data_IF_998363353501
#
_entry.id   IF_998363353501
#
_cell.length_a   1.000
_cell.length_b   1.000
_cell.length_c   1.000
_cell.angle_alpha   90.00
_cell.angle_beta   90.00
_cell.angle_gamma   90.00
#
_symmetry.space_group_name_H-M   'P 1'
#
loop_
_entity.id
_entity.type
_entity.pdbx_description
1 polymer ?
#
# COMPACT_ATOMS: atom_id res chain seq x y z
N UNK A 1 31.17 36.43 -9.56
CA UNK A 1 30.51 37.19 -8.03
C UNK A 1 29.54 38.55 -8.20
N UNK A 2 30.58 38.87 -9.19
CA UNK A 2 29.37 40.70 -9.05
C UNK A 2 27.87 40.48 -9.45
N UNK A 3 27.63 39.42 -10.14
CA UNK A 3 26.53 39.44 -11.06
C UNK A 3 25.02 38.62 -9.98
N UNK A 4 25.74 37.83 -9.55
CA UNK A 4 24.67 36.76 -8.77
C UNK A 4 24.49 38.10 -7.53
N UNK A 5 25.11 38.72 -7.02
CA UNK A 5 24.58 39.93 -5.65
C UNK A 5 24.12 40.76 -5.86
N UNK A 6 24.50 41.55 -7.66
CA UNK A 6 23.54 42.53 -8.15
C UNK A 6 21.98 41.78 -8.37
N UNK A 7 22.09 40.50 -8.72
CA UNK A 7 20.70 40.12 -9.84
C UNK A 7 19.91 39.55 -8.15
N UNK A 8 19.80 38.86 -7.16
CA UNK A 8 19.56 39.16 -5.38
C UNK A 8 18.94 40.07 -5.79
N UNK A 9 19.92 41.60 -4.94
CA UNK A 9 19.36 43.05 -4.70
C UNK A 9 18.44 43.14 -5.62
N UNK A 10 18.37 43.73 -7.10
CA UNK A 10 17.29 43.78 -7.93
C UNK A 10 16.19 43.23 -8.34
N UNK A 11 16.22 41.85 -7.93
CA UNK A 11 15.05 41.05 -7.84
C UNK A 11 14.33 40.98 -6.66
N UNK A 12 15.05 41.38 -5.29
CA UNK A 12 14.28 41.66 -4.65
C UNK A 12 13.84 43.18 -4.06
N UNK A 13 14.11 43.82 -4.60
CA UNK A 13 13.18 45.03 -4.95
C UNK A 13 11.98 45.26 -5.77
N UNK A 14 12.27 44.37 -7.35
CA UNK A 14 11.30 44.19 -7.71
C UNK A 14 10.36 43.09 -7.18
N UNK A 15 10.22 42.00 -6.55
CA UNK A 15 9.51 41.53 -5.33
C UNK A 15 8.96 42.77 -4.57
N UNK A 16 9.19 43.36 -4.18
CA UNK A 16 9.11 44.41 -2.75
C UNK A 16 8.33 45.61 -2.99
N UNK A 17 9.06 45.97 -4.16
CA UNK A 17 8.30 47.40 -4.63
C UNK A 17 6.99 47.04 -6.12
N UNK A 18 7.42 46.32 -6.79
CA UNK A 18 6.68 46.32 -7.73
C UNK A 18 5.06 45.22 -7.82
N UNK A 19 5.66 43.89 -7.19
CA UNK A 19 4.78 42.63 -7.08
C UNK A 19 4.25 42.65 -5.84
N UNK A 20 4.98 43.39 -4.89
CA UNK A 20 4.60 43.25 -3.35
C UNK A 20 3.99 41.57 -3.24
N UNK A 21 5.46 40.75 -3.32
CA UNK A 21 5.02 39.45 -2.61
C UNK A 21 5.20 39.25 -1.33
N UNK A 22 4.05 38.57 -0.53
CA UNK A 22 4.40 38.50 1.07
C UNK A 22 5.58 38.49 1.34
N UNK A 23 5.67 36.84 1.00
CA UNK A 23 7.69 36.39 1.56
C UNK A 23 8.38 36.28 0.02
N UNK A 24 9.42 36.21 0.37
CA UNK A 24 10.41 36.01 -0.68
C UNK A 24 11.67 35.41 -0.12
N UNK A 25 12.12 34.06 -0.59
CA UNK A 25 13.21 33.00 -0.03
C UNK A 25 14.55 33.27 -1.53
N UNK A 26 15.42 33.03 -0.76
CA UNK A 26 16.85 32.49 -1.44
C UNK A 26 17.71 31.50 -1.08
N UNK A 27 18.46 30.94 -2.04
CA UNK A 27 19.48 29.53 -2.25
C UNK A 27 19.90 29.85 -2.56
N UNK A 28 21.55 29.43 -2.59
CA UNK A 28 22.69 29.33 -3.67
C UNK A 28 23.15 27.82 -3.13
N UNK A 29 22.47 27.02 -4.10
CA UNK A 29 23.16 25.74 -4.05
C UNK A 29 24.89 25.29 -3.86
N UNK A 30 25.63 26.48 -4.46
CA UNK A 30 26.69 26.42 -4.26
C UNK A 30 27.38 26.91 -3.20
N UNK A 31 26.75 27.86 -2.30
CA UNK A 31 27.62 28.42 -1.46
C UNK A 31 26.05 28.39 -0.51
N UNK A 32 26.12 27.19 0.16
CA UNK A 32 24.59 26.77 1.30
C UNK A 32 24.78 28.00 2.30
N UNK A 33 25.62 28.27 2.77
CA UNK A 33 25.19 29.76 3.94
C UNK A 33 24.29 31.02 3.23
N UNK A 34 24.43 31.04 2.32
CA UNK A 34 23.65 32.05 1.52
C UNK A 34 22.32 31.28 1.52
N UNK A 35 21.87 31.37 2.17
CA UNK A 35 20.07 31.24 2.90
C UNK A 35 19.18 31.94 3.74
N UNK A 36 18.42 32.48 2.74
CA UNK A 36 17.48 33.76 3.57
C UNK A 36 15.79 34.02 3.13
N UNK A 37 15.61 34.38 4.11
CA UNK A 37 14.01 34.83 3.64
C UNK A 37 13.60 36.03 4.17
N UNK A 38 12.82 36.89 3.61
CA UNK A 38 12.04 37.88 4.03
C UNK A 38 10.69 37.90 3.94
N UNK A 39 9.90 38.65 4.84
CA UNK A 39 8.81 38.49 5.34
C UNK A 39 8.33 40.36 4.63
N UNK A 40 7.18 40.54 3.76
CA UNK A 40 6.50 41.86 4.01
C UNK A 40 5.55 42.27 5.20
N UNK A 41 6.85 43.45 5.87
CA UNK A 41 6.61 44.73 6.66
C UNK A 41 5.71 45.58 6.63
N UNK A 42 5.47 46.92 7.38
CA UNK A 42 4.79 47.92 6.79
C UNK A 42 5.67 48.86 5.90
N UNK A 43 7.60 48.79 6.18
CA UNK A 43 7.97 49.67 5.46
C UNK A 43 8.62 48.63 4.37
N UNK A 44 8.68 47.81 4.12
CA UNK A 44 8.79 46.52 2.52
C UNK A 44 9.15 45.39 3.76
N UNK A 45 10.35 44.88 3.18
CA UNK A 45 11.23 43.35 3.18
C UNK A 45 11.52 43.57 4.48
N UNK A 46 11.58 42.36 5.96
CA UNK A 46 12.01 42.61 6.86
C UNK A 46 12.50 40.64 6.90
N UNK A 47 13.59 41.25 7.62
CA UNK A 47 14.40 39.42 7.56
C UNK A 47 13.63 38.13 8.41
N UNK A 48 13.16 37.51 7.74
CA UNK A 48 12.87 36.07 8.53
C UNK A 48 14.21 35.67 9.22
N UNK A 49 14.29 35.54 10.74
CA UNK A 49 15.13 35.03 11.43
C UNK A 49 15.00 33.42 11.17
N UNK A 50 16.42 32.46 11.25
CA UNK A 50 16.18 31.23 11.42
C UNK A 50 15.79 30.78 12.66
N UNK A 51 15.05 29.89 12.97
CA UNK A 51 14.71 29.23 14.16
C UNK A 51 15.86 28.33 14.19
N UNK A 52 15.54 27.62 15.96
CA UNK A 52 16.86 27.35 16.43
C UNK A 52 17.62 25.85 15.72
N UNK A 53 16.60 25.53 14.95
CA UNK A 53 17.24 24.35 13.77
C UNK A 53 17.83 25.44 12.17
N UNK A 54 17.80 26.41 11.84
CA UNK A 54 18.22 26.99 10.79
C UNK A 54 17.25 27.25 10.25
N UNK A 55 15.61 26.97 10.24
CA UNK A 55 14.74 26.92 9.35
C UNK A 55 14.10 28.51 9.01
N UNK A 56 13.64 28.50 7.95
CA UNK A 56 12.86 29.59 7.49
C UNK A 56 11.77 29.60 7.81
N UNK A 57 10.72 29.85 8.20
CA UNK A 57 9.37 29.51 9.01
C UNK A 57 8.77 30.66 7.81
N UNK A 58 7.64 30.14 7.15
CA UNK A 58 6.81 30.92 6.21
C UNK A 58 5.20 31.10 7.11
N UNK A 59 5.26 32.08 7.51
CA UNK A 59 3.75 32.04 7.95
C UNK A 59 2.54 32.22 7.33
N UNK A 60 2.84 32.78 5.89
CA UNK A 60 2.08 32.46 5.25
C UNK A 60 1.65 31.07 4.69
N UNK A 61 2.34 30.25 4.43
CA UNK A 61 2.55 28.75 3.65
C UNK A 61 2.01 27.96 5.01
N UNK A 62 2.56 28.57 6.58
CA UNK A 62 2.50 27.55 7.77
C UNK A 62 3.02 26.12 7.50
N UNK A 63 4.57 26.65 6.98
CA UNK A 63 5.51 25.91 6.42
C UNK A 63 6.58 26.23 6.85
N UNK A 64 8.05 25.60 6.89
CA UNK A 64 9.19 25.39 6.93
C UNK A 64 10.13 25.26 5.92
N UNK A 65 10.72 26.24 4.93
CA UNK A 65 11.97 25.84 4.37
C UNK A 65 13.16 25.26 4.68
N UNK A 66 14.04 23.92 4.76
CA UNK A 66 14.54 23.72 4.76
C UNK A 66 16.17 23.26 4.17
N UNK A 67 17.07 23.51 4.65
CA UNK A 67 18.36 23.01 4.16
C UNK A 67 18.48 21.27 3.98
N UNK A 68 18.50 20.46 2.84
CA UNK A 68 18.51 18.80 3.09
C UNK A 68 19.48 18.62 1.96
N UNK A 69 20.36 17.70 2.82
CA UNK A 69 21.51 17.33 2.21
C UNK A 69 21.23 15.77 1.42
N UNK A 70 21.10 15.72 0.08
CA UNK A 70 21.25 14.56 -0.47
C UNK A 70 20.95 14.78 -2.16
N UNK A 71 20.48 13.45 -2.71
CA UNK A 71 20.37 13.79 -4.40
C UNK A 71 19.23 13.99 -4.46
N UNK A 72 19.15 15.04 -5.58
CA UNK A 72 17.78 15.19 -6.72
C UNK A 72 18.70 15.10 -7.92
N UNK A 73 17.47 14.54 -8.51
CA UNK A 73 17.85 14.27 -10.28
C UNK A 73 19.39 13.78 -10.09
N UNK A 74 20.70 14.40 -10.82
CA UNK A 74 21.65 13.87 -11.00
C UNK A 74 22.64 14.58 -10.22
N UNK A 75 22.64 15.31 -8.99
CA UNK A 75 23.04 16.11 -8.41
C UNK A 75 23.19 15.37 -6.76
N UNK A 76 23.76 15.40 -6.12
CA UNK A 76 24.50 15.29 -4.98
C UNK A 76 24.80 16.85 -4.03
N UNK A 77 23.77 17.09 -3.44
CA UNK A 77 24.37 18.19 -2.88
C UNK A 77 23.12 18.58 -1.54
N UNK A 78 23.61 20.05 -1.34
CA UNK A 78 22.13 20.93 -0.53
C UNK A 78 21.19 20.96 -1.21
N UNK A 79 19.99 21.19 -0.93
CA UNK A 79 19.21 21.21 -1.58
C UNK A 79 18.29 21.95 -0.77
N UNK A 80 16.98 23.28 -1.01
CA UNK A 80 15.68 23.31 -0.27
C UNK A 80 14.78 22.73 -0.20
N UNK A 81 14.21 22.37 0.66
CA UNK A 81 12.84 21.68 0.78
C UNK A 81 12.30 22.34 2.01
N UNK A 82 10.84 21.89 1.28
CA UNK A 82 9.74 22.53 2.55
C UNK A 82 9.21 21.13 3.58
N UNK A 83 9.40 21.69 4.64
CA UNK A 83 8.67 20.84 5.57
C UNK A 83 7.46 21.46 6.47
N UNK A 84 6.94 20.85 7.10
CA UNK A 84 5.82 21.24 8.38
C UNK A 84 6.32 21.75 9.15
N UNK A 85 5.91 22.27 10.16
CA UNK A 85 6.25 22.85 11.70
C UNK A 85 7.12 21.67 12.37
N UNK A 86 6.71 20.67 12.16
CA UNK A 86 6.97 19.49 13.24
C UNK A 86 8.52 19.16 12.27
N UNK A 87 8.44 19.49 11.36
CA UNK A 87 9.76 18.69 9.86
C UNK A 87 10.11 17.72 9.52
N UNK A 88 8.46 17.34 9.30
CA UNK A 88 8.70 16.56 8.31
C UNK A 88 8.82 16.76 6.81
N UNK A 89 9.31 16.28 6.21
CA UNK A 89 9.93 17.14 4.64
C UNK A 89 8.46 16.76 3.76
N UNK A 90 7.81 17.53 2.83
CA UNK A 90 7.51 17.41 2.05
C UNK A 90 7.61 16.39 0.88
N UNK A 91 7.12 15.60 0.35
CA UNK A 91 7.61 14.42 -0.58
C UNK A 91 7.81 15.51 -1.78
N UNK A 92 8.57 15.56 -2.71
CA UNK A 92 8.84 15.76 -4.04
C UNK A 92 8.02 15.09 -5.25
N UNK A 93 7.29 15.38 -6.27
CA UNK A 93 6.21 14.73 -7.09
C UNK A 93 7.03 13.10 -7.32
N UNK A 94 8.72 13.57 -7.43
CA UNK A 94 9.16 12.18 -7.75
C UNK A 94 8.71 10.86 -6.87
N UNK A 95 9.18 11.43 -5.46
CA UNK A 95 8.91 9.99 -4.32
C UNK A 95 7.75 9.83 -4.70
N UNK A 96 6.74 11.01 -4.80
CA UNK A 96 5.23 10.75 -4.64
C UNK A 96 4.47 9.63 -5.88
N UNK A 97 5.66 9.92 -6.96
CA UNK A 97 5.14 8.73 -8.22
C UNK A 97 5.74 7.28 -7.90
N UNK A 98 7.63 7.63 -7.11
CA UNK A 98 7.23 6.36 -7.06
C UNK A 98 6.59 5.65 -5.57
N UNK A 99 6.37 6.18 -4.52
CA UNK A 99 5.42 5.48 -4.09
C UNK A 99 4.29 4.83 -4.22
N UNK A 100 3.35 5.48 -4.97
CA UNK A 100 2.13 5.41 -5.99
C UNK A 100 2.68 4.11 -6.77
N UNK A 101 3.92 4.09 -7.33
CA UNK A 101 4.32 3.14 -8.52
C UNK A 101 4.61 1.77 -7.39
N UNK A 102 5.05 2.03 -6.48
CA UNK A 102 5.28 0.93 -5.46
C UNK A 102 3.56 0.17 -5.04
N UNK A 103 2.69 1.20 -4.37
CA UNK A 103 1.69 0.37 -3.92
C UNK A 103 0.96 -0.41 -4.82
N UNK A 104 1.06 0.31 -6.41
CA UNK A 104 0.55 -0.02 -7.01
C UNK A 104 0.86 -2.04 -7.93
N UNK A 105 1.83 -1.70 -7.60
CA UNK A 105 2.97 -3.04 -7.57
C UNK A 105 2.52 -4.17 -6.37
N UNK A 106 2.01 -3.88 -5.26
CA UNK A 106 1.95 -4.72 -4.22
C UNK A 106 0.53 -5.19 -4.19
N UNK A 107 -0.24 -4.02 -4.84
CA UNK A 107 -1.87 -4.28 -5.01
C UNK A 107 -1.79 -5.39 -5.97
N UNK A 108 -1.07 -5.06 -6.93
CA UNK A 108 -1.31 -6.63 -8.30
C UNK A 108 -0.58 -7.56 -8.12
N UNK A 109 0.26 -7.72 -6.98
CA UNK A 109 0.87 -8.77 -6.09
C UNK A 109 -0.16 -9.74 -5.43
N UNK A 110 -0.83 -8.94 -4.40
CA UNK A 110 -2.08 -9.25 -4.12
C UNK A 110 -2.82 -10.25 -4.31
N UNK A 111 -3.22 -9.22 -5.64
CA UNK A 111 -4.52 -9.58 -6.47
C UNK A 111 -4.37 -10.82 -7.23
N UNK A 112 -2.91 -11.16 -7.59
CA UNK A 112 -2.41 -12.51 -8.06
C UNK A 112 -2.58 -13.61 -6.91
N UNK A 113 -1.96 -13.18 -5.98
CA UNK A 113 -2.01 -14.16 -4.78
C UNK A 113 -3.18 -14.72 -4.16
N UNK A 114 -4.70 -14.05 -4.26
CA UNK A 114 -5.65 -13.94 -3.87
C UNK A 114 -6.50 -14.73 -4.86
N UNK A 115 -6.21 -14.38 -6.12
CA UNK A 115 -6.58 -15.12 -7.05
C UNK A 115 -6.27 -16.70 -7.36
N UNK A 116 -5.02 -16.99 -7.24
CA UNK A 116 -4.34 -18.10 -6.97
C UNK A 116 -5.24 -18.97 -5.84
N UNK A 117 -5.52 -18.16 -4.55
CA UNK A 117 -5.90 -18.88 -3.86
C UNK A 117 -7.38 -19.01 -3.96
N UNK A 118 -8.10 -18.56 -4.22
CA UNK A 118 -9.21 -18.67 -4.76
C UNK A 118 -9.52 -20.07 -5.67
N UNK A 119 -8.81 -19.82 -7.48
CA UNK A 119 -8.55 -21.20 -7.73
C UNK A 119 -8.17 -22.57 -7.09
N UNK A 120 -6.99 -22.38 -6.03
CA UNK A 120 -7.16 -23.54 -5.32
C UNK A 120 -7.93 -24.28 -4.33
N UNK A 121 -8.66 -23.57 -3.84
CA UNK A 121 -10.15 -23.25 -3.05
C UNK A 121 -11.19 -24.14 -4.19
N UNK A 122 -11.24 -23.12 -5.64
CA UNK A 122 -12.04 -23.84 -6.14
C UNK A 122 -12.20 -25.73 -6.43
N UNK A 123 -10.77 -25.96 -6.24
CA UNK A 123 -10.44 -27.04 -6.69
C UNK A 123 -10.56 -28.41 -5.55
N UNK A 124 -10.37 -27.74 -4.34
CA UNK A 124 -10.34 -28.50 -3.25
C UNK A 124 -12.21 -28.83 -3.74
N UNK A 125 -12.72 -27.49 -3.42
CA UNK A 125 -14.34 -27.75 -3.48
C UNK A 125 -14.53 -28.56 -4.56
N UNK A 126 -14.77 -28.70 -5.47
CA UNK A 126 -14.61 -29.85 -6.67
C UNK A 126 -14.29 -31.25 -6.49
N UNK A 127 -12.85 -31.37 -5.69
CA UNK A 127 -12.68 -32.91 -5.14
C UNK A 127 -13.23 -33.35 -3.99
N UNK A 128 -13.72 -32.37 -3.16
CA UNK A 128 -14.38 -32.88 -1.87
C UNK A 128 -15.72 -33.16 -2.85
N UNK A 129 -16.46 -32.69 -3.18
CA UNK A 129 -17.55 -33.12 -3.82
C UNK A 129 -18.18 -34.41 -4.67
N UNK A 130 -16.44 -34.18 -5.86
CA UNK A 130 -16.54 -35.82 -6.39
C UNK A 130 -16.20 -37.03 -5.05
N UNK A 131 -15.38 -36.78 -4.18
CA UNK A 131 -15.50 -37.67 -2.95
C UNK A 131 -17.13 -38.05 -1.81
N UNK A 132 -17.59 -37.19 -1.96
CA UNK A 132 -18.99 -37.05 -1.51
C UNK A 132 -19.78 -37.92 -2.52
N UNK A 133 -20.06 -37.54 -3.58
CA UNK A 133 -20.80 -38.71 -4.57
C UNK A 133 -19.87 -40.11 -4.50
N UNK A 134 -18.72 -40.14 -4.69
CA UNK A 134 -18.26 -41.40 -5.12
C UNK A 134 -18.66 -42.02 -3.16
N UNK A 135 -18.59 -41.53 -2.11
CA UNK A 135 -18.80 -41.91 -0.87
C UNK A 135 -20.45 -42.57 -0.63
N UNK A 136 -21.10 -41.72 -0.83
CA UNK A 136 -22.83 -41.59 -1.22
C UNK A 136 -22.87 -43.03 -2.01
N UNK A 137 -22.87 -43.09 -3.39
CA UNK A 137 -22.44 -44.37 -3.87
C UNK A 137 -22.19 -46.20 -3.54
N UNK A 138 -21.31 -45.65 -3.28
CA UNK A 138 -20.59 -47.05 -2.48
C UNK A 138 -21.81 -47.23 -1.66
N UNK A 139 -22.20 -46.29 -0.39
CA UNK A 139 -23.01 -46.59 0.23
C UNK A 139 -24.45 -46.72 0.16
N UNK A 140 -24.85 -46.49 -1.01
CA UNK A 140 -26.33 -46.80 -2.22
C UNK A 140 -25.73 -48.46 -2.15
N UNK A 141 -24.94 -48.90 -3.05
CA UNK A 141 -24.38 -49.87 -3.74
C UNK A 141 -24.18 -50.82 -2.30
N UNK A 142 -23.77 -50.23 -1.10
CA UNK A 142 -23.55 -51.99 -0.16
C UNK A 142 -25.10 -51.60 0.67
N UNK A 143 -26.15 -50.58 0.56
CA UNK A 143 -27.45 -50.84 1.31
C UNK A 143 -28.41 -52.49 0.18
N UNK A 144 -27.66 -51.37 -1.20
CA UNK A 144 -28.59 -52.75 -2.12
C UNK A 144 -27.89 -53.81 -1.83
N UNK A 145 -26.66 -54.15 -1.80
CA UNK A 145 -26.47 -55.61 -1.35
C UNK A 145 -27.18 -56.36 -0.18
N UNK A 146 -26.85 -56.13 0.89
CA UNK A 146 -27.00 -55.71 2.15
C UNK A 146 -28.88 -56.38 2.33
N UNK A 147 -30.01 -55.64 1.53
CA UNK A 147 -31.43 -55.86 0.85
C UNK A 147 -31.14 -57.38 0.05
N UNK A 148 -30.58 -57.36 -0.55
CA UNK A 148 -30.22 -58.74 -1.31
C UNK A 148 -30.27 -59.79 -0.42
N UNK A 149 -29.05 -59.84 0.26
CA UNK A 149 -28.63 -60.61 1.15
C UNK A 149 -29.40 -61.09 2.21
N UNK A 150 -30.55 -60.48 3.13
CA UNK A 150 -31.25 -60.11 3.79
C UNK A 150 -32.56 -61.09 2.91
N UNK A 151 -33.10 -60.26 1.71
CA UNK A 151 -34.09 -61.30 0.91
C UNK A 151 -33.38 -63.13 0.48
N UNK A 152 -32.12 -63.13 0.49
CA UNK A 152 -31.72 -64.37 0.61
C UNK A 152 -31.93 -65.09 1.06
N UNK A 153 -31.25 -64.62 2.38
CA UNK A 153 -31.74 -65.49 3.93
C UNK A 153 -33.12 -65.60 4.19
N UNK A 154 -33.89 -64.62 3.81
CA UNK A 154 -35.54 -64.78 4.37
C UNK A 154 -35.65 -66.35 3.30
N UNK A 155 -35.54 -66.28 1.92
CA UNK A 155 -35.90 -67.08 1.04
C UNK A 155 -35.90 -68.72 1.67
N UNK A 156 -34.41 -69.12 1.97
CA UNK A 156 -33.72 -69.71 2.60
C UNK A 156 -34.82 -70.28 3.67
N UNK A 157 -34.78 -69.51 5.00
CA UNK A 157 -35.48 -69.93 6.26
C UNK A 157 -36.68 -70.45 5.83
N UNK A 158 -37.34 -69.72 5.06
CA UNK A 158 -38.76 -70.36 4.54
C UNK A 158 -38.81 -71.34 3.95
N UNK A 159 -37.76 -72.23 3.12
CA UNK A 159 -37.30 -73.50 2.34
C UNK A 159 -37.15 -74.25 3.54
N UNK A 160 -36.47 -73.95 4.49
CA UNK A 160 -36.17 -74.71 5.44
C UNK A 160 -37.32 -75.50 6.40
N UNK A 161 -38.36 -74.10 6.54
CA UNK A 161 -39.59 -74.27 7.58
C UNK A 161 -40.15 -75.40 6.48
N UNK A 162 -40.41 -75.07 5.66
CA UNK A 162 -41.29 -75.97 4.02
C UNK A 162 -40.86 -77.37 4.28
N UNK A 163 -39.38 -77.53 4.92
CA UNK A 163 -39.01 -78.72 4.45
C UNK A 163 -39.03 -79.33 6.21
N UNK A 164 -39.48 -79.12 7.23
CA UNK A 164 -39.95 -79.41 8.10
C UNK A 164 -38.49 -79.69 9.39
N UNK A 165 -37.35 -78.41 8.68
CA UNK A 165 -36.04 -78.34 9.48
C UNK A 165 -36.31 -76.56 10.11
N UNK A 166 -36.12 -76.63 11.41
CA UNK A 166 -36.21 -75.47 12.32
C UNK A 166 -34.80 -75.01 12.42
N UNK A 167 -34.99 -73.59 11.85
CA UNK A 167 -33.53 -72.99 11.53
C UNK A 167 -33.02 -72.80 12.74
N UNK A 168 -33.84 -72.55 14.28
CA UNK A 168 -33.04 -71.96 15.51
C UNK A 168 -32.64 -73.50 16.22
N UNK A 169 -32.39 -74.69 15.52
CA UNK A 169 -32.05 -75.68 16.23
C UNK A 169 -30.63 -76.15 15.76
N UNK A 170 -30.53 -75.57 14.33
CA UNK A 170 -29.11 -75.99 13.86
C UNK A 170 -28.00 -74.99 14.59
#
# INVERSE_FOLDING_TARGET
SSTASRDKTEKKEIYQKRLRVPEYFWFDPFNPSDFAGFSMGSDGYEPIIPDAQNRLVSKQLGLALVQWSGVFGYADTVWCRWATLDGVLLPTEHELAQEAQQQAQEAQQQAKEAQQQAQEAQQQAQEAQQQAQEAQQRAEGAELLLAQEQQRMEKLLTQLRAKGINPNEL
#
